data_IF_700380169078
#
_entry.id   IF_700380169078
#
_cell.length_a   1.000
_cell.length_b   1.000
_cell.length_c   1.000
_cell.angle_alpha   90.00
_cell.angle_beta   90.00
_cell.angle_gamma   90.00
#
_symmetry.space_group_name_H-M   'P 1'
#
loop_
_entity.id
_entity.type
_entity.pdbx_description
1 polymer ?
#
# COMPACT_ATOMS: atom_id res chain seq x y z
N UNK A 1 10.07 5.97 -16.63
CA UNK A 1 8.33 5.66 -16.76
C UNK A 1 7.33 7.17 -16.75
N UNK A 2 6.66 7.12 -17.88
CA UNK A 2 6.40 8.53 -17.67
C UNK A 2 4.82 8.18 -16.89
N UNK A 3 3.86 8.76 -16.78
CA UNK A 3 2.47 9.37 -15.79
C UNK A 3 1.49 8.43 -16.59
N UNK A 4 1.16 7.92 -17.91
CA UNK A 4 0.41 6.75 -18.25
C UNK A 4 0.71 5.27 -18.16
N UNK A 5 2.15 5.25 -18.47
CA UNK A 5 2.56 3.76 -17.81
C UNK A 5 2.69 3.40 -16.64
N UNK A 6 2.39 4.04 -15.53
CA UNK A 6 2.67 3.68 -14.58
C UNK A 6 0.64 3.51 -14.10
N UNK A 7 0.33 4.90 -14.75
CA UNK A 7 -1.61 4.40 -14.11
C UNK A 7 -1.96 2.86 -15.09
N UNK A 8 -0.85 2.49 -16.28
CA UNK A 8 -1.41 1.23 -17.24
C UNK A 8 -0.86 0.65 -16.03
N UNK A 9 -0.09 0.35 -15.93
CA UNK A 9 0.82 -0.95 -14.24
C UNK A 9 0.10 -1.45 -13.36
N UNK A 10 0.07 -0.05 -12.68
CA UNK A 10 -1.08 -0.29 -11.57
C UNK A 10 -2.51 -0.55 -11.97
N UNK A 11 -3.10 -0.11 -13.14
CA UNK A 11 -4.33 -0.52 -13.76
C UNK A 11 -4.28 -1.93 -13.70
N UNK A 12 -3.27 -2.57 -14.64
CA UNK A 12 -2.73 -4.27 -14.70
C UNK A 12 -2.97 -4.91 -13.71
N UNK A 13 -2.13 -4.60 -12.73
CA UNK A 13 -1.65 -5.10 -11.55
C UNK A 13 -3.20 -5.56 -10.56
N UNK A 14 -3.89 -4.19 -10.34
CA UNK A 14 -4.84 -4.21 -10.10
C UNK A 14 -6.25 -4.64 -10.44
N UNK A 15 -6.57 -5.10 -12.03
CA UNK A 15 -7.41 -5.71 -12.41
C UNK A 15 -9.32 -5.28 -11.44
N UNK A 16 -9.91 -7.06 -11.53
CA UNK A 16 -10.53 -6.88 -11.09
C UNK A 16 -10.96 -6.76 -9.26
N UNK A 17 -9.56 -6.62 -8.85
CA UNK A 17 -9.75 -7.00 -7.13
C UNK A 17 -10.80 -5.86 -6.83
N UNK A 18 -10.72 -6.38 -5.80
CA UNK A 18 -11.12 -5.65 -4.44
C UNK A 18 -9.65 -4.81 -3.49
N UNK A 19 -9.46 -3.30 -3.76
CA UNK A 19 -8.52 -2.78 -3.34
C UNK A 19 -8.28 -2.29 -1.94
N UNK A 20 -7.53 -2.90 -1.01
CA UNK A 20 -7.43 -2.05 0.44
C UNK A 20 -6.46 -1.57 0.32
N UNK A 21 -6.59 0.07 0.28
CA UNK A 21 -5.16 1.30 0.47
C UNK A 21 -5.33 1.17 1.91
N UNK A 22 -3.79 1.34 2.20
CA UNK A 22 -3.32 1.46 3.45
C UNK A 22 -2.75 2.91 3.63
N UNK A 23 -2.91 3.65 4.05
CA UNK A 23 -1.94 5.15 4.25
C UNK A 23 -1.80 5.07 5.91
N UNK A 24 -0.19 5.12 6.55
CA UNK A 24 -0.37 5.67 7.75
C UNK A 24 1.80 5.56 7.47
N UNK A 25 2.03 5.58 9.17
CA UNK A 25 3.42 6.30 9.42
C UNK A 25 4.67 5.15 9.38
N UNK A 26 5.59 5.05 8.50
CA UNK A 26 6.65 4.29 8.25
C UNK A 26 7.85 3.74 9.28
N UNK A 27 7.97 5.16 10.03
CA UNK A 27 9.44 5.64 10.27
C UNK A 27 9.56 5.31 12.24
N UNK A 28 8.44 5.98 12.66
CA UNK A 28 8.57 6.01 13.83
C UNK A 28 7.59 5.15 14.95
N UNK A 29 7.07 4.16 14.20
CA UNK A 29 6.40 2.89 14.61
C UNK A 29 4.59 3.21 15.35
N UNK A 30 3.89 2.68 15.65
CA UNK A 30 3.03 3.37 16.38
C UNK A 30 2.57 3.21 18.22
N UNK A 31 2.11 3.55 18.61
CA UNK A 31 2.03 3.73 20.15
C UNK A 31 1.89 2.40 20.80
N UNK A 32 0.81 2.07 19.92
CA UNK A 32 0.29 0.48 19.87
C UNK A 32 0.50 -0.60 18.78
N UNK A 33 1.81 -1.06 18.37
CA UNK A 33 2.18 -1.90 17.16
C UNK A 33 0.58 -3.09 17.36
N UNK A 34 0.78 -3.85 18.58
CA UNK A 34 -0.16 -4.78 18.80
C UNK A 34 -1.90 -4.54 18.60
N UNK A 35 -2.47 -3.28 18.79
CA UNK A 35 -3.47 -2.95 18.37
C UNK A 35 -3.65 -2.17 16.72
N UNK A 36 -2.32 -2.02 16.42
CA UNK A 36 -2.89 -1.83 14.89
C UNK A 36 -2.54 -3.67 14.02
N UNK A 37 -1.89 -4.12 14.84
CA UNK A 37 -2.06 -6.03 13.79
C UNK A 37 -2.98 -6.32 14.26
N UNK A 38 -3.98 -6.38 15.20
CA UNK A 38 -5.25 -7.16 15.35
C UNK A 38 -6.12 -6.32 14.66
N UNK A 39 -6.20 -4.44 14.21
CA UNK A 39 -6.83 -3.90 13.49
C UNK A 39 -6.69 -4.39 11.82
N UNK A 40 -5.54 -4.63 11.90
CA UNK A 40 -5.26 -4.69 10.58
C UNK A 40 -5.85 -6.37 10.05
N UNK A 41 -5.63 -7.12 11.39
CA UNK A 41 -6.36 -8.74 10.81
C UNK A 41 -7.90 -8.33 10.89
N UNK A 42 -8.18 -7.94 11.60
CA UNK A 42 -9.63 -7.92 11.62
C UNK A 42 -10.26 -6.99 10.16
N UNK A 43 -9.61 -6.30 9.46
CA UNK A 43 -9.75 -5.76 8.56
C UNK A 43 -9.99 -6.70 7.34
N UNK A 44 -8.70 -7.59 7.28
CA UNK A 44 -8.36 -8.58 6.14
C UNK A 44 -9.32 -9.65 6.65
N UNK A 45 -9.62 -9.80 7.53
CA UNK A 45 -10.47 -11.46 7.72
C UNK A 45 -11.96 -10.73 7.22
N UNK A 46 -12.40 -9.45 7.61
CA UNK A 46 -13.83 -9.61 7.05
C UNK A 46 -13.81 -9.18 5.93
N UNK A 47 -12.70 -8.79 5.03
CA UNK A 47 -12.63 -8.78 3.98
C UNK A 47 -12.73 -9.53 2.74
N UNK A 48 -12.11 -10.51 3.55
CA UNK A 48 -11.65 -11.92 3.25
C UNK A 48 -13.38 -12.70 2.91
N UNK A 49 -13.84 -12.85 4.06
CA UNK A 49 -15.25 -13.08 4.13
C UNK A 49 -16.12 -12.49 3.14
N UNK A 50 -15.80 -11.45 2.98
CA UNK A 50 -16.76 -10.86 1.88
C UNK A 50 -16.26 -10.83 0.54
N UNK A 51 -15.40 -11.10 -0.30
CA UNK A 51 -15.01 -10.71 -0.94
C UNK A 51 -13.99 -12.10 -1.52
N UNK A 52 -13.62 -12.96 -0.79
CA UNK A 52 -12.67 -13.90 -1.13
C UNK A 52 -10.89 -13.61 -1.15
N UNK A 53 -10.55 -14.32 -0.41
CA UNK A 53 -9.06 -14.08 -0.75
C UNK A 53 -8.17 -13.78 -2.23
N UNK A 54 -8.67 -14.76 -2.66
CA UNK A 54 -7.83 -14.23 -4.40
C UNK A 54 -8.17 -13.08 -5.07
N UNK A 55 -9.17 -12.19 -4.39
CA UNK A 55 -10.33 -11.26 -5.15
C UNK A 55 -9.68 -9.83 -4.39
N UNK A 56 -8.73 -9.77 -3.24
CA UNK A 56 -8.36 -8.73 -2.83
C UNK A 56 -6.85 -8.46 -3.37
N UNK A 57 -6.71 -6.88 -3.45
CA UNK A 57 -5.05 -6.16 -3.60
C UNK A 57 -4.78 -5.66 -2.22
N UNK A 58 -4.06 -5.46 -1.44
CA UNK A 58 -3.68 -4.80 -0.24
C UNK A 58 -2.91 -4.07 -0.93
N UNK A 59 -2.69 -2.30 -0.76
CA UNK A 59 -1.58 -1.69 -1.40
C UNK A 59 -1.37 -0.88 -0.17
N UNK A 60 0.06 -0.12 0.01
CA UNK A 60 0.38 0.24 1.09
C UNK A 60 1.90 1.17 0.29
N UNK A 61 2.59 1.94 1.19
CA UNK A 61 4.05 2.36 0.87
C UNK A 61 4.65 0.89 0.95
N UNK A 62 6.13 0.50 0.22
CA UNK A 62 6.48 -1.02 0.07
C UNK A 62 7.42 -0.82 1.12
N UNK A 63 7.78 -0.51 2.04
CA UNK A 63 8.68 -0.42 3.17
C UNK A 63 7.73 -1.09 4.70
N UNK A 64 9.07 -1.96 5.22
CA UNK A 64 8.55 -3.15 6.15
C UNK A 64 7.91 -2.72 7.09
N UNK A 65 8.38 -1.56 7.84
CA UNK A 65 7.87 -0.85 9.22
C UNK A 65 6.59 -0.26 9.07
N UNK A 66 6.15 0.08 10.52
CA UNK A 66 5.08 0.47 10.58
C UNK A 66 3.66 -0.06 9.69
N UNK A 67 2.92 0.78 8.77
CA UNK A 67 2.03 0.59 8.07
C UNK A 67 2.38 -0.65 6.95
N UNK A 68 3.67 -0.88 6.76
CA UNK A 68 4.17 -1.87 5.87
C UNK A 68 4.03 -3.65 6.35
N UNK A 69 3.67 -3.92 7.98
CA UNK A 69 2.90 -5.00 8.99
C UNK A 69 2.29 -5.40 8.02
N UNK A 70 1.11 -4.95 7.22
CA UNK A 70 0.23 -5.30 6.86
C UNK A 70 0.32 -5.93 5.74
N UNK A 71 1.65 -6.36 4.89
CA UNK A 71 1.74 -7.00 4.06
C UNK A 71 2.00 -8.58 4.59
N UNK A 72 3.04 -8.39 5.79
CA UNK A 72 3.04 -9.76 6.58
C UNK A 72 2.15 -10.56 6.62
N UNK A 73 1.31 -9.40 6.91
CA UNK A 73 -0.31 -10.32 7.16
C UNK A 73 -1.39 -10.81 6.22
N UNK A 74 -1.02 -9.79 5.16
CA UNK A 74 -1.57 -10.08 3.92
C UNK A 74 -0.94 -11.38 3.07
N UNK A 75 0.49 -11.35 2.73
CA UNK A 75 0.99 -12.64 2.22
C UNK A 75 0.53 -13.92 3.61
N UNK A 76 0.68 -13.52 4.73
CA UNK A 76 0.33 -14.95 5.31
C UNK A 76 -1.07 -15.67 5.12
N UNK A 77 -2.28 -15.08 4.93
CA UNK A 77 -3.52 -14.92 4.94
C UNK A 77 -3.27 -15.12 2.83
N UNK A 78 -2.49 -15.38 2.05
CA UNK A 78 -2.55 -15.38 0.35
C UNK A 78 -3.36 -14.32 -0.04
N UNK A 79 -3.36 -13.31 0.25
CA UNK A 79 -3.72 -12.05 -0.69
C UNK A 79 -2.64 -11.60 -1.34
N UNK A 80 -3.07 -10.74 -2.23
CA UNK A 80 -1.87 -10.30 -3.49
C UNK A 80 -1.53 -8.97 -3.04
N UNK A 81 0.04 -8.64 -2.94
CA UNK A 81 -0.05 -7.03 -2.29
C UNK A 81 0.63 -6.33 -3.57
N UNK A 82 0.84 -4.41 -2.92
CA UNK A 82 1.21 -4.22 -4.44
C UNK A 82 1.96 -2.84 -3.41
N UNK A 83 3.35 -2.68 -3.36
CA UNK A 83 3.96 -1.25 -2.70
C UNK A 83 4.11 -0.16 -3.73
N UNK A 84 3.85 0.76 -3.64
CA UNK A 84 3.82 2.21 -4.02
C UNK A 84 4.67 3.17 -3.46
N UNK A 85 5.92 3.31 -4.17
CA UNK A 85 6.84 4.10 -3.15
C UNK A 85 7.59 4.73 -4.39
N UNK A 86 8.37 5.90 -3.55
CA UNK A 86 9.46 6.95 -4.61
C UNK A 86 10.41 5.86 -4.98
N UNK A 87 10.81 6.52 -5.89
CA UNK A 87 12.29 5.65 -6.60
C UNK A 87 13.45 5.95 -5.39
N UNK A 88 13.20 6.94 -4.35
CA UNK A 88 14.43 7.07 -3.28
C UNK A 88 14.60 6.25 -2.27
N UNK A 89 13.44 5.02 -2.37
CA UNK A 89 13.61 3.48 -2.02
C UNK A 89 13.99 2.26 -2.16
N UNK A 90 14.75 2.78 -3.74
CA UNK A 90 15.43 1.73 -4.36
C UNK A 90 16.74 1.19 -3.54
N UNK A 91 17.17 1.81 -2.86
CA UNK A 91 18.45 1.07 -2.11
C UNK A 91 17.99 0.68 -0.78
N UNK A 92 16.78 0.88 -0.68
CA UNK A 92 16.32 0.89 0.61
C UNK A 92 16.06 -0.55 0.98
N UNK A 93 15.76 -1.57 1.74
CA UNK A 93 15.18 -3.09 2.02
C UNK A 93 13.41 -2.60 2.08
N UNK A 94 12.67 -3.18 0.97
CA UNK A 94 11.41 -3.33 1.14
C UNK A 94 10.71 -5.03 1.63
N UNK A 95 9.65 -4.50 1.89
CA UNK A 95 8.47 -6.13 2.24
C UNK A 95 8.20 -6.28 0.87
N UNK A 96 8.06 -5.95 0.16
CA UNK A 96 7.62 -6.42 -1.37
C UNK A 96 8.83 -6.94 -2.35
N UNK A 97 8.79 -7.81 -2.88
CA UNK A 97 10.01 -7.47 -4.13
C UNK A 97 9.47 -6.83 -5.60
N UNK A 98 10.09 -7.12 -6.45
CA UNK A 98 10.26 -6.41 -7.88
C UNK A 98 8.88 -6.42 -8.54
N UNK A 99 7.77 -7.34 -8.10
CA UNK A 99 6.65 -8.06 -8.96
C UNK A 99 5.94 -7.25 -8.02
N UNK A 100 6.36 -7.43 -7.18
CA UNK A 100 5.04 -6.39 -5.71
C UNK A 100 5.25 -5.20 -6.00
N UNK A 101 6.15 -4.07 -6.99
CA UNK A 101 6.65 -2.92 -6.22
C UNK A 101 6.36 -2.37 -7.66
N UNK A 102 5.87 -0.71 -7.41
CA UNK A 102 5.61 0.32 -8.49
C UNK A 102 6.76 1.40 -7.94
N UNK A 103 7.62 1.42 -8.46
CA UNK A 103 8.85 2.94 -8.21
C UNK A 103 7.83 4.03 -8.99
N UNK A 104 7.97 5.29 -7.73
CA UNK A 104 7.53 6.48 -8.71
C UNK A 104 8.37 7.46 -8.97
N UNK A 105 8.31 7.61 -10.05
CA UNK A 105 10.02 8.67 -10.09
C UNK A 105 9.03 9.42 -9.02
N UNK A 106 10.84 10.71 -8.57
CA UNK A 106 10.77 11.44 -7.38
C UNK A 106 11.82 12.22 -7.77
N UNK A 107 11.99 13.29 -8.69
CA UNK A 107 13.31 14.10 -8.73
C UNK A 107 13.72 14.98 -7.60
N UNK A 108 12.52 15.48 -7.65
CA UNK A 108 12.90 16.01 -6.00
C UNK A 108 13.32 15.70 -4.54
N UNK A 109 13.09 14.05 -4.43
CA UNK A 109 13.97 13.57 -3.58
C UNK A 109 12.68 13.77 -2.38
N UNK A 110 11.61 13.72 -2.79
CA UNK A 110 10.39 14.35 -1.81
C UNK A 110 10.22 13.08 -0.92
N UNK A 111 9.87 11.80 -1.22
CA UNK A 111 8.98 10.83 -0.92
C UNK A 111 7.43 10.55 -1.04
N UNK A 112 7.44 11.19 -2.10
CA UNK A 112 6.02 11.27 -2.14
C UNK A 112 6.02 10.51 -3.62
N UNK A 113 4.41 10.29 -3.75
CA UNK A 113 3.95 9.22 -4.65
C UNK A 113 2.84 9.90 -5.68
N UNK A 114 3.31 11.03 -5.86
CA UNK A 114 2.34 11.68 -6.67
C UNK A 114 2.52 12.24 -8.68
N UNK A 115 1.56 12.29 -9.01
CA UNK A 115 1.25 12.47 -10.59
C UNK A 115 1.80 14.11 -10.81
N UNK A 116 1.76 14.24 -11.88
CA UNK A 116 2.12 15.40 -12.61
C UNK A 116 1.06 16.73 -11.62
N UNK A 117 0.14 16.73 -11.96
CA UNK A 117 -1.13 17.14 -10.69
C UNK A 117 -1.12 17.78 -9.55
N UNK A 118 -0.10 16.55 -8.93
CA UNK A 118 0.03 16.23 -7.33
C UNK A 118 -1.14 15.41 -6.91
N UNK A 119 -2.19 14.09 -7.80
CA UNK A 119 -2.45 13.65 -7.44
C UNK A 119 -1.93 12.40 -6.69
N UNK A 120 -2.35 11.60 -5.78
CA UNK A 120 -1.76 10.64 -5.05
C UNK A 120 -1.83 9.47 -5.89
N UNK A 121 -1.02 8.73 -6.69
CA UNK A 121 -1.01 7.12 -7.27
C UNK A 121 -1.75 6.02 -6.23
N UNK A 122 -1.39 6.35 -4.80
CA UNK A 122 -1.34 5.46 -3.55
C UNK A 122 -3.14 5.90 -3.73
N UNK A 123 -3.84 6.62 -3.77
CA UNK A 123 -5.53 6.78 -3.64
C UNK A 123 -5.90 6.82 -5.14
N UNK A 124 -5.32 7.13 -5.72
CA UNK A 124 -5.81 7.12 -7.80
C UNK A 124 -5.64 5.54 -8.59
N UNK A 125 -5.23 4.26 -7.40
CA UNK A 125 -5.10 3.31 -7.63
C UNK A 125 -6.70 2.16 -7.77
N UNK A 126 -7.39 3.64 -6.67
CA UNK A 126 -9.04 3.35 -6.29
C UNK A 126 -9.93 3.90 -7.31
N UNK A 127 -9.43 4.90 -7.97
CA UNK A 127 -10.58 5.56 -8.64
C UNK A 127 -10.86 4.47 -10.36
N UNK A 128 -12.27 4.64 -10.04
CA UNK A 128 -13.61 3.69 -11.10
C UNK A 128 -13.29 2.28 -10.44
N UNK A 129 -12.84 1.82 -9.88
CA UNK A 129 -12.57 0.08 -8.94
C UNK A 129 -13.13 0.24 -7.26
N UNK A 130 -13.38 -0.99 -7.15
CA UNK A 130 -13.80 -1.36 -5.98
C UNK A 130 -12.93 -1.62 -5.15
N UNK A 131 -13.20 -0.50 -3.60
CA UNK A 131 -11.89 -0.83 -2.68
C UNK A 131 -12.69 0.31 -1.65
N UNK A 132 -11.20 0.31 -0.54
CA UNK A 132 -11.94 1.26 0.58
C UNK A 132 -10.08 2.11 1.18
N UNK A 133 -10.15 3.19 1.23
CA UNK A 133 -8.73 3.51 1.73
C UNK A 133 -9.02 3.53 3.47
N UNK A 134 -7.77 3.06 4.05
CA UNK A 134 -7.66 3.55 5.59
C UNK A 134 -6.52 4.17 5.97
N UNK A 135 -7.07 5.52 6.18
CA UNK A 135 -5.86 6.18 7.21
C UNK A 135 -5.56 5.35 8.76
N UNK A 136 -4.46 5.01 8.77
CA UNK A 136 -4.07 4.98 9.98
C UNK A 136 -3.02 5.65 10.55
N UNK A 137 -3.23 6.75 11.81
CA UNK A 137 -2.50 7.38 12.23
C UNK A 137 -2.72 7.27 13.67
N UNK A 138 -1.55 6.41 14.24
CA UNK A 138 -1.68 7.00 15.93
C UNK A 138 -0.41 6.83 16.11
N UNK A 139 0.63 7.98 15.77
CA UNK A 139 1.88 8.80 16.12
C UNK A 139 1.93 8.50 17.61
N UNK A 140 3.21 8.20 18.21
CA UNK A 140 3.78 8.00 19.60
C UNK A 140 3.71 9.64 19.51
N UNK A 141 2.83 9.80 21.21
CA UNK A 141 2.93 11.41 21.90
C UNK A 141 4.56 11.56 22.11
N UNK A 142 5.00 12.27 22.14
CA UNK A 142 6.27 13.12 22.62
C UNK A 142 6.48 12.41 23.94
#
# INVERSE_FOLDING_TARGET
MNYTEIENKLSSIAGDKYILVFSGFSGLGYENPAQLEEKLENILDDTIRDYGRANILVVAGATEEGIGTVYRLAKAKGIAILGIVSEEAEEMPLATNEQETVLIPDPGKTWKVLDENGHSYMVNILQDRRGVFYALGEEKSP
#
